data_IF_020189905177
#
_entry.id   IF_020189905177
#
_cell.length_a   1.000
_cell.length_b   1.000
_cell.length_c   1.000
_cell.angle_alpha   90.00
_cell.angle_beta   90.00
_cell.angle_gamma   90.00
#
_symmetry.space_group_name_H-M   'P 1'
#
loop_
_entity.id
_entity.type
_entity.pdbx_description
1 polymer ?
#
# COMPACT_ATOMS: atom_id res chain seq x y z
N UNK A 1 -40.59 -41.31 59.28
CA UNK A 1 -39.92 -41.26 58.47
C UNK A 1 -40.87 -39.83 57.92
N UNK A 2 -40.90 -38.88 57.24
CA UNK A 2 -41.19 -37.63 56.36
C UNK A 2 -41.81 -38.43 55.31
N UNK A 3 -42.78 -38.21 54.87
CA UNK A 3 -42.74 -38.43 53.73
C UNK A 3 -42.08 -37.79 52.48
N UNK A 4 -41.57 -37.39 51.85
CA UNK A 4 -41.52 -36.20 50.80
C UNK A 4 -42.59 -36.04 49.90
N UNK A 5 -43.11 -34.93 49.65
CA UNK A 5 -44.53 -34.26 48.71
C UNK A 5 -43.47 -34.57 47.68
N UNK A 6 -43.80 -36.02 46.88
CA UNK A 6 -43.64 -36.06 45.39
C UNK A 6 -43.66 -34.32 44.12
N UNK A 7 -44.57 -33.89 44.67
CA UNK A 7 -44.73 -32.74 43.85
C UNK A 7 -43.32 -31.64 43.75
N UNK A 8 -43.38 -31.11 44.93
CA UNK A 8 -42.14 -30.32 45.32
C UNK A 8 -41.01 -30.92 44.83
N UNK A 9 -40.59 -32.14 45.25
CA UNK A 9 -39.41 -32.61 43.70
C UNK A 9 -39.96 -32.92 42.78
N UNK A 10 -40.88 -32.57 42.00
CA UNK A 10 -40.73 -32.78 40.75
C UNK A 10 -40.49 -31.55 40.22
N UNK A 11 -41.07 -30.50 41.05
CA UNK A 11 -41.02 -28.88 40.67
C UNK A 11 -39.90 -28.86 40.83
N UNK A 12 -38.66 -29.17 41.64
CA UNK A 12 -37.34 -28.68 42.17
C UNK A 12 -36.81 -29.06 40.38
N UNK A 13 -36.93 -30.25 40.45
CA UNK A 13 -36.41 -31.34 39.44
C UNK A 13 -36.76 -30.58 37.87
N UNK A 14 -37.90 -30.03 37.77
CA UNK A 14 -37.87 -29.36 36.26
C UNK A 14 -37.69 -27.70 36.19
N UNK A 15 -37.41 -27.36 37.79
CA UNK A 15 -36.43 -25.72 37.53
C UNK A 15 -35.47 -26.29 37.15
N UNK A 16 -34.22 -27.24 38.32
CA UNK A 16 -33.16 -27.40 38.34
C UNK A 16 -32.73 -27.82 36.52
N UNK A 17 -33.32 -28.15 35.84
CA UNK A 17 -33.37 -28.84 34.25
C UNK A 17 -33.49 -27.80 33.55
N UNK A 18 -34.55 -26.78 33.62
CA UNK A 18 -34.94 -26.09 33.17
C UNK A 18 -33.37 -24.39 33.32
N UNK A 19 -32.80 -24.09 34.27
CA UNK A 19 -31.47 -23.46 34.26
C UNK A 19 -30.33 -24.30 33.92
N UNK A 20 -30.40 -25.29 33.90
CA UNK A 20 -29.54 -26.23 33.20
C UNK A 20 -29.78 -26.30 31.45
N UNK A 21 -30.99 -26.49 31.21
CA UNK A 21 -30.98 -26.13 29.92
C UNK A 21 -30.40 -24.57 29.47
N UNK A 22 -30.72 -23.72 30.04
CA UNK A 22 -30.95 -22.53 29.86
C UNK A 22 -29.31 -21.88 29.68
N UNK A 23 -28.42 -23.05 30.92
CA UNK A 23 -26.75 -22.55 30.65
C UNK A 23 -26.26 -23.35 29.69
N UNK A 24 -27.07 -24.49 29.48
CA UNK A 24 -26.26 -25.44 28.07
C UNK A 24 -26.52 -24.39 26.78
N UNK A 25 -27.59 -23.61 26.19
CA UNK A 25 -28.07 -22.78 25.46
C UNK A 25 -27.04 -21.74 25.20
N UNK A 26 -26.98 -20.89 26.65
CA UNK A 26 -25.90 -20.09 27.09
C UNK A 26 -24.51 -20.23 26.45
N UNK A 27 -24.09 -21.39 26.74
CA UNK A 27 -23.11 -22.05 26.62
C UNK A 27 -22.73 -22.24 25.28
N UNK A 28 -23.65 -23.39 24.43
CA UNK A 28 -23.88 -23.13 23.12
C UNK A 28 -23.15 -22.19 22.22
N UNK A 29 -24.40 -21.03 22.29
CA UNK A 29 -24.13 -19.28 22.01
C UNK A 29 -23.05 -19.46 21.80
N UNK A 30 -22.17 -18.98 23.20
CA UNK A 30 -21.11 -18.38 23.54
C UNK A 30 -20.27 -18.61 23.22
N UNK A 31 -19.79 -20.36 23.30
CA UNK A 31 -18.08 -20.92 22.97
C UNK A 31 -18.59 -21.92 21.87
N UNK A 32 -19.09 -22.38 21.73
CA UNK A 32 -19.48 -23.73 20.62
C UNK A 32 -19.75 -23.10 19.35
N UNK A 33 -21.08 -22.44 19.16
CA UNK A 33 -20.68 -21.75 18.26
C UNK A 33 -20.13 -20.90 17.21
N UNK A 34 -18.96 -20.39 17.98
CA UNK A 34 -17.96 -19.55 17.93
C UNK A 34 -16.98 -20.57 17.09
N UNK A 35 -17.04 -21.68 17.67
CA UNK A 35 -16.19 -22.76 17.61
C UNK A 35 -16.33 -24.05 16.44
N UNK A 36 -17.69 -24.01 16.33
CA UNK A 36 -18.41 -25.10 15.14
C UNK A 36 -18.77 -24.22 13.78
N UNK A 37 -18.20 -22.97 13.75
CA UNK A 37 -19.19 -22.23 12.50
C UNK A 37 -18.04 -22.98 11.38
N UNK A 38 -17.38 -23.58 11.53
CA UNK A 38 -16.62 -24.44 10.35
C UNK A 38 -17.78 -26.46 10.91
N UNK A 39 -17.92 -26.68 9.82
CA UNK A 39 -18.65 -27.92 9.30
C UNK A 39 -20.12 -28.31 9.44
N UNK A 40 -20.52 -28.68 8.15
CA UNK A 40 -21.76 -28.93 7.79
C UNK A 40 -22.37 -27.70 7.36
N UNK A 41 -22.70 -27.79 6.03
CA UNK A 41 -23.61 -27.33 5.15
C UNK A 41 -23.20 -28.09 3.60
N UNK A 42 -22.67 -29.36 3.34
CA UNK A 42 -22.47 -30.06 1.92
C UNK A 42 -24.10 -30.30 1.53
N UNK A 43 -24.25 -29.64 0.23
CA UNK A 43 -25.34 -29.93 -0.61
C UNK A 43 -24.73 -29.47 -1.60
N UNK A 44 -24.60 -30.47 -2.79
CA UNK A 44 -24.18 -30.36 -4.36
C UNK A 44 -24.33 -29.03 -5.14
N UNK A 45 -23.50 -27.85 -5.74
CA UNK A 45 -23.78 -27.04 -6.46
C UNK A 45 -21.95 -26.90 -6.92
N UNK A 46 -21.85 -26.65 -7.79
CA UNK A 46 -20.41 -26.94 -8.69
C UNK A 46 -20.48 -25.48 -8.81
N UNK A 47 -19.34 -25.22 -8.18
CA UNK A 47 -18.89 -23.81 -8.44
C UNK A 47 -17.26 -23.79 -8.33
N UNK A 48 -16.80 -23.04 -9.40
CA UNK A 48 -15.66 -22.85 -9.57
C UNK A 48 -14.71 -22.20 -8.35
N UNK A 49 -13.52 -22.11 -7.90
CA UNK A 49 -12.65 -21.58 -7.04
C UNK A 49 -13.39 -20.85 -5.82
N UNK A 50 -12.72 -21.09 -4.89
CA UNK A 50 -12.61 -20.65 -3.34
C UNK A 50 -11.87 -19.46 -3.50
N UNK A 51 -12.75 -17.95 -3.65
CA UNK A 51 -11.81 -16.54 -3.59
C UNK A 51 -11.60 -16.90 -1.92
N UNK A 52 -10.63 -16.34 -2.12
CA UNK A 52 -10.18 -16.31 -0.39
C UNK A 52 -10.84 -14.94 0.01
N UNK A 53 -11.32 -15.32 1.48
CA UNK A 53 -11.96 -14.42 2.09
C UNK A 53 -11.22 -12.86 2.07
N UNK A 54 -10.45 -12.65 2.15
CA UNK A 54 -9.37 -11.60 1.54
C UNK A 54 -9.41 -11.28 0.74
N UNK A 55 -9.66 -11.56 -0.66
CA UNK A 55 -9.68 -11.20 -1.91
C UNK A 55 -11.45 -10.84 -1.71
N UNK A 56 -11.91 -11.84 -1.19
CA UNK A 56 -13.54 -11.19 -1.36
C UNK A 56 -13.70 -9.52 -0.66
N UNK A 57 -13.18 -9.39 0.19
CA UNK A 57 -12.80 -8.29 1.14
C UNK A 57 -12.44 -6.83 0.17
N UNK A 58 -11.62 -7.26 -0.32
CA UNK A 58 -10.45 -6.34 -1.37
C UNK A 58 -12.18 -5.88 -2.81
N UNK A 59 -12.23 -6.78 -3.20
CA UNK A 59 -13.09 -6.57 -4.69
C UNK A 59 -14.01 -5.59 -3.82
N UNK A 60 -14.77 -6.01 -3.00
CA UNK A 60 -15.88 -5.52 -2.23
C UNK A 60 -15.44 -4.27 -1.56
N UNK A 61 -14.14 -4.07 -1.67
CA UNK A 61 -14.06 -2.35 -1.17
C UNK A 61 -13.68 -1.84 -2.06
N UNK A 62 -13.30 -2.52 -3.56
CA UNK A 62 -12.92 -1.94 -4.77
C UNK A 62 -14.05 -1.51 -5.54
N UNK A 63 -15.43 -1.97 -5.46
CA UNK A 63 -16.61 -1.97 -5.79
C UNK A 63 -17.25 -0.77 -5.04
N UNK A 64 -16.83 -0.78 -3.71
CA UNK A 64 -17.36 0.53 -3.06
C UNK A 64 -17.07 2.04 -3.62
N UNK A 65 -15.70 2.05 -3.79
CA UNK A 65 -15.23 2.86 -4.02
C UNK A 65 -15.32 3.40 -5.47
N UNK A 66 -15.46 2.36 -6.63
CA UNK A 66 -15.42 2.89 -7.49
C UNK A 66 -16.75 2.96 -8.13
N UNK A 67 -18.07 2.47 -7.11
CA UNK A 67 -19.38 3.28 -7.67
C UNK A 67 -19.74 4.46 -7.00
N UNK A 68 -18.57 5.25 -6.50
CA UNK A 68 -18.39 6.65 -5.88
C UNK A 68 -17.30 7.39 -6.97
N UNK A 69 -16.87 6.61 -7.81
CA UNK A 69 -15.75 7.50 -8.87
C UNK A 69 -14.59 7.96 -8.26
N UNK A 70 -14.55 7.01 -7.02
CA UNK A 70 -13.28 7.48 -5.89
C UNK A 70 -11.97 6.88 -6.53
N UNK A 71 -10.80 7.28 -6.70
CA UNK A 71 -9.93 6.64 -7.41
C UNK A 71 -8.85 6.37 -6.27
N UNK A 72 -8.53 5.06 -6.42
CA UNK A 72 -7.40 4.72 -4.89
C UNK A 72 -6.25 3.71 -5.90
N UNK A 73 -4.83 4.23 -4.93
CA UNK A 73 -3.98 3.33 -5.75
C UNK A 73 -3.25 2.24 -4.67
N UNK A 74 -2.96 1.04 -5.27
CA UNK A 74 -2.30 -0.09 -4.49
C UNK A 74 -0.88 0.66 -3.88
N UNK A 75 -0.57 1.10 -2.22
CA UNK A 75 0.72 1.10 -1.83
C UNK A 75 1.10 0.24 -1.16
N UNK A 76 0.31 -0.78 -0.88
CA UNK A 76 0.91 -2.20 -0.44
C UNK A 76 2.30 -2.64 -0.08
N UNK A 77 3.28 -2.56 0.56
CA UNK A 77 4.96 -3.06 0.42
C UNK A 77 4.95 -4.53 0.13
N UNK A 78 4.07 -5.06 0.56
CA UNK A 78 4.44 -6.82 0.47
C UNK A 78 3.73 -6.88 -0.96
N UNK A 79 2.58 -6.51 -1.30
CA UNK A 79 1.54 -6.68 -2.65
C UNK A 79 3.09 -5.94 -3.69
N UNK A 80 2.91 -4.82 -3.68
CA UNK A 80 4.03 -4.18 -4.81
C UNK A 80 4.89 -5.45 -5.02
N UNK A 81 5.85 -5.76 -3.90
CA UNK A 81 7.44 -6.58 -3.85
C UNK A 81 6.90 -7.80 -4.54
N UNK A 82 6.00 -8.16 -4.42
CA UNK A 82 5.28 -9.57 -5.39
C UNK A 82 5.54 -9.46 -6.67
N UNK A 83 4.40 -8.35 -7.02
CA UNK A 83 4.28 -7.84 -8.37
C UNK A 83 5.73 -7.41 -9.06
N UNK A 84 6.72 -6.96 -7.96
CA UNK A 84 8.06 -6.27 -8.60
C UNK A 84 8.68 -7.67 -9.17
N UNK A 85 8.68 -8.99 -8.42
CA UNK A 85 9.22 -10.27 -8.62
C UNK A 85 8.72 -10.75 -9.62
N UNK A 86 7.37 -11.17 -9.96
CA UNK A 86 6.31 -11.11 -11.19
C UNK A 86 6.88 -10.33 -12.60
N UNK A 87 7.49 -8.89 -12.36
CA UNK A 87 7.49 -8.31 -13.52
C UNK A 87 8.92 -9.08 -14.11
N UNK A 88 9.42 -9.07 -13.06
CA UNK A 88 10.91 -9.76 -13.60
C UNK A 88 10.79 -11.40 -14.39
N UNK A 89 9.91 -11.88 -13.48
CA UNK A 89 9.87 -13.51 -14.39
C UNK A 89 9.13 -13.46 -15.19
N UNK A 90 7.85 -12.52 -15.63
CA UNK A 90 7.22 -12.21 -17.03
C UNK A 90 8.08 -12.30 -17.92
N UNK A 91 9.05 -11.82 -18.10
CA UNK A 91 10.45 -10.88 -19.06
C UNK A 91 10.64 -13.04 -19.34
N UNK A 92 10.48 -13.91 -18.71
CA UNK A 92 11.63 -15.47 -19.15
C UNK A 92 10.22 -16.15 -19.47
N UNK A 93 9.14 -16.02 -19.07
CA UNK A 93 8.32 -17.59 -19.56
C UNK A 93 6.27 -17.01 -19.63
N UNK A 94 5.38 -17.05 -20.81
CA UNK A 94 4.31 -16.53 -20.86
C UNK A 94 3.23 -17.33 -20.69
N UNK A 95 3.46 -18.72 -20.33
CA UNK A 95 2.17 -19.38 -20.13
C UNK A 95 2.46 -20.48 -18.83
N UNK A 96 0.50 -20.22 -18.17
CA UNK A 96 0.25 -20.57 -17.47
C UNK A 96 -1.42 -19.85 -17.12
N UNK A 97 -2.00 -20.53 -16.65
CA UNK A 97 -3.54 -19.80 -16.52
C UNK A 97 -3.61 -19.48 -14.68
N UNK A 98 -3.52 -18.22 -14.43
CA UNK A 98 -3.37 -17.49 -13.02
C UNK A 98 -4.25 -17.84 -12.65
N UNK A 99 -4.46 -18.07 -10.90
CA UNK A 99 -5.34 -18.03 -10.12
C UNK A 99 -5.78 -17.19 -10.27
N UNK A 100 -7.24 -16.55 -9.95
CA UNK A 100 -8.32 -15.86 -10.04
C UNK A 100 -7.58 -14.39 -8.95
N UNK A 101 -6.51 -14.97 -7.87
CA UNK A 101 -6.52 -14.29 -7.37
C UNK A 101 -4.69 -14.76 -6.53
N UNK A 102 -3.73 -14.38 -7.61
CA UNK A 102 -2.05 -14.12 -7.30
C UNK A 102 -2.18 -13.07 -6.43
N UNK A 103 -2.09 -12.03 -5.90
CA UNK A 103 -1.33 -11.23 -4.98
C UNK A 103 -2.18 -10.78 -3.77
N UNK A 104 -3.39 -11.05 -3.42
CA UNK A 104 -4.49 -10.44 -2.59
C UNK A 104 -4.79 -12.05 -1.60
N UNK A 105 -4.12 -13.02 -1.92
CA UNK A 105 -4.76 -14.40 -0.94
C UNK A 105 -4.14 -14.31 -0.35
N UNK A 106 -2.78 -13.99 0.38
CA UNK A 106 -1.74 -14.24 1.09
C UNK A 106 -2.90 -14.23 2.62
N UNK A 107 -2.48 -14.99 3.54
CA UNK A 107 -2.94 -14.49 4.83
C UNK A 107 -2.13 -13.46 5.81
N UNK A 108 -3.18 -12.47 5.58
CA UNK A 108 -2.67 -11.23 6.17
C UNK A 108 -4.01 -10.47 6.42
N UNK A 109 -3.91 -9.55 7.51
CA UNK A 109 -4.50 -8.35 8.25
C UNK A 109 -5.05 -7.83 7.83
N UNK A 110 -4.52 -6.83 6.88
CA UNK A 110 -4.99 -6.16 5.61
C UNK A 110 -4.47 -5.82 4.50
N UNK A 111 -5.04 -4.65 3.88
CA UNK A 111 -4.49 -4.21 2.79
C UNK A 111 -4.51 -3.06 2.53
N UNK A 112 -3.43 -2.28 2.28
CA UNK A 112 -3.12 -0.49 1.98
C UNK A 112 -3.08 -0.03 0.82
N UNK A 113 -4.26 0.74 0.94
CA UNK A 113 -4.74 1.48 -0.24
C UNK A 113 -4.44 2.87 -0.29
N UNK A 114 -4.25 4.07 -0.99
CA UNK A 114 -3.53 5.27 -0.51
C UNK A 114 -4.76 6.01 -1.89
N UNK A 115 -5.02 7.59 -1.30
CA UNK A 115 -6.03 8.49 -2.06
C UNK A 115 -5.68 9.85 -1.53
N UNK A 116 -5.89 10.00 -2.72
CA UNK A 116 -5.36 11.85 -3.04
C UNK A 116 -6.53 12.94 -2.86
N UNK A 117 -6.29 12.75 -1.61
CA UNK A 117 -7.34 14.34 -0.71
C UNK A 117 -8.07 14.78 -1.96
N UNK A 118 -7.60 15.46 -3.15
CA UNK A 118 -7.83 16.61 -4.10
C UNK A 118 -8.87 15.75 -4.80
N UNK A 119 -8.86 14.63 -4.86
CA UNK A 119 -9.66 13.45 -5.64
C UNK A 119 -11.07 13.30 -5.22
N UNK A 120 -11.07 13.72 -3.84
CA UNK A 120 -12.58 13.17 -2.69
C UNK A 120 -13.06 14.13 -2.15
N UNK A 121 -14.50 14.88 -2.68
CA UNK A 121 -15.26 15.92 -2.89
C UNK A 121 -15.62 16.02 -1.78
N UNK A 122 -16.92 14.74 -1.65
CA UNK A 122 -18.10 14.32 -0.11
C UNK A 122 -18.03 12.98 -0.01
N UNK A 123 -17.71 13.05 1.17
CA UNK A 123 -17.43 11.63 2.23
C UNK A 123 -18.44 11.18 2.88
N UNK A 124 -20.15 11.50 2.83
CA UNK A 124 -21.15 11.16 3.62
C UNK A 124 -22.00 10.13 3.49
N UNK A 125 -21.64 9.91 1.59
CA UNK A 125 -22.09 8.91 0.41
C UNK A 125 -21.44 7.39 1.18
N UNK A 126 -20.46 7.85 1.24
CA UNK A 126 -19.70 6.71 0.96
C UNK A 126 -19.82 5.53 1.92
N UNK A 127 -19.82 6.08 3.33
CA UNK A 127 -19.33 5.52 4.50
C UNK A 127 -21.07 4.60 5.11
N UNK A 128 -22.02 5.36 4.26
CA UNK A 128 -23.80 4.84 4.69
C UNK A 128 -23.49 3.43 3.50
N UNK A 129 -22.98 3.95 2.48
CA UNK A 129 -23.29 2.52 1.27
C UNK A 129 -22.16 1.62 2.37
N UNK A 130 -21.22 1.95 2.36
CA UNK A 130 -19.62 0.66 3.33
C UNK A 130 -20.61 0.35 4.50
N UNK A 131 -21.63 0.24 5.69
CA UNK A 131 -21.82 0.28 6.33
C UNK A 131 -23.63 -1.11 5.92
N UNK A 132 -23.83 -0.41 4.84
CA UNK A 132 -24.91 -1.44 3.88
C UNK A 132 -24.49 -2.70 3.19
N UNK A 133 -22.95 -2.44 2.85
CA UNK A 133 -22.36 -3.55 2.55
C UNK A 133 -21.45 -4.51 3.63
N UNK A 134 -22.08 -4.28 4.80
CA UNK A 134 -21.76 -4.89 5.85
C UNK A 134 -20.26 -4.27 6.39
N UNK A 135 -19.62 -3.38 5.94
CA UNK A 135 -17.58 -2.91 6.82
C UNK A 135 -18.59 -2.43 7.66
N UNK A 136 -17.42 -2.48 9.04
CA UNK A 136 -17.37 -1.66 9.74
C UNK A 136 -16.37 -0.81 9.17
N UNK A 137 -16.18 0.50 9.89
CA UNK A 137 -15.38 1.58 9.61
C UNK A 137 -14.34 2.25 10.38
N UNK A 138 -13.55 2.79 10.30
CA UNK A 138 -13.25 4.10 11.39
C UNK A 138 -12.24 5.29 10.48
N UNK A 139 -13.11 6.35 10.90
CA UNK A 139 -12.34 7.89 10.27
C UNK A 139 -11.10 8.23 11.55
N UNK A 140 -9.87 8.39 10.75
CA UNK A 140 -8.69 8.83 11.80
C UNK A 140 -8.35 10.26 11.29
N UNK A 141 -9.02 11.09 12.64
CA UNK A 141 -8.78 12.88 11.94
C UNK A 141 -7.00 13.17 12.97
N UNK A 142 -6.50 14.23 12.62
CA UNK A 142 -5.45 15.19 13.37
C UNK A 142 -5.57 16.51 12.89
N UNK A 143 -4.73 16.66 13.42
CA UNK A 143 -4.13 18.52 13.10
C UNK A 143 -3.99 18.53 11.97
N UNK A 144 -4.23 19.54 11.23
CA UNK A 144 -3.64 19.96 9.64
C UNK A 144 -1.92 20.33 10.14
N UNK A 145 -1.00 19.74 9.89
CA UNK A 145 0.12 20.48 10.29
C UNK A 145 0.71 21.41 9.18
N UNK A 146 -0.17 22.11 7.96
CA UNK A 146 0.21 22.63 7.21
C UNK A 146 -0.50 23.78 8.21
N UNK A 147 -0.47 24.09 9.10
CA UNK A 147 -1.56 25.17 10.06
C UNK A 147 -0.26 25.67 11.38
N UNK A 148 0.17 24.73 11.37
CA UNK A 148 1.24 24.61 12.45
C UNK A 148 2.12 26.08 12.31
N UNK A 149 1.54 27.00 13.32
CA UNK A 149 2.12 28.45 13.51
C UNK A 149 1.13 29.43 13.27
N UNK A 150 0.75 29.46 12.36
CA UNK A 150 -0.65 30.26 12.73
C UNK A 150 -1.61 30.01 13.81
N UNK A 151 -2.12 31.47 14.82
CA UNK A 151 -2.78 31.75 15.75
C UNK A 151 -3.88 31.22 15.77
N UNK A 152 -4.70 31.57 14.76
CA UNK A 152 -5.83 31.71 14.52
C UNK A 152 -6.28 30.27 13.30
N UNK A 153 -5.27 29.49 13.05
CA UNK A 153 -5.59 28.43 12.28
C UNK A 153 -5.59 27.17 12.80
N UNK A 154 -4.75 27.46 14.33
CA UNK A 154 -4.11 25.62 14.81
C UNK A 154 -5.38 25.21 15.37
N UNK A 155 -6.09 24.45 14.79
CA UNK A 155 -7.24 23.36 15.36
C UNK A 155 -7.71 23.14 14.31
N UNK A 156 -7.90 23.10 12.87
CA UNK A 156 -8.42 22.47 11.90
C UNK A 156 -7.80 20.87 11.66
N UNK A 157 -8.78 19.75 11.64
CA UNK A 157 -8.75 18.53 12.00
C UNK A 157 -8.95 18.09 10.67
N UNK A 158 -7.89 17.50 9.81
CA UNK A 158 -7.96 16.75 8.41
C UNK A 158 -7.43 15.06 8.96
N UNK A 159 -8.82 14.73 7.84
CA UNK A 159 -8.61 12.82 7.82
C UNK A 159 -6.98 12.59 7.07
N UNK A 160 -6.57 11.21 8.11
CA UNK A 160 -5.21 11.13 7.58
C UNK A 160 -5.49 9.57 7.22
N UNK A 161 -6.34 8.44 8.18
CA UNK A 161 -6.58 7.46 7.83
C UNK A 161 -8.19 7.06 7.38
N UNK A 162 -8.25 6.41 7.01
CA UNK A 162 -9.44 5.24 7.20
C UNK A 162 -9.27 4.28 7.22
N UNK A 163 -10.11 3.29 8.30
CA UNK A 163 -9.83 1.86 7.82
C UNK A 163 -11.39 1.41 7.63
N UNK A 164 -11.35 0.38 6.39
CA UNK A 164 -12.57 -0.41 6.50
C UNK A 164 -12.43 -2.20 6.74
N UNK A 165 -13.59 -2.71 7.76
CA UNK A 165 -12.57 -3.81 8.26
C UNK A 165 -14.27 -4.75 7.59
N UNK A 166 -14.08 -5.83 7.26
CA UNK A 166 -15.43 -6.66 6.80
C UNK A 166 -14.71 -8.40 7.29
N UNK A 167 -15.63 -8.91 8.36
CA UNK A 167 -14.88 -10.09 8.84
C UNK A 167 -13.55 -10.17 9.41
N UNK A 168 -12.23 -10.67 8.97
CA UNK A 168 -10.76 -10.87 9.63
C UNK A 168 -10.19 -10.20 8.78
N UNK A 169 -10.74 -9.28 7.88
CA UNK A 169 -9.60 -8.13 7.30
C UNK A 169 -9.49 -6.94 6.81
N UNK A 170 -9.14 -5.94 6.87
CA UNK A 170 -9.08 -5.01 6.89
C UNK A 170 -8.83 -4.24 5.87
N UNK A 171 -9.38 -2.97 4.68
CA UNK A 171 -8.54 -2.03 4.51
C UNK A 171 -8.36 -0.89 5.18
N UNK A 172 -6.54 -0.47 4.68
CA UNK A 172 -5.91 0.48 5.22
C UNK A 172 -6.22 1.77 4.32
N UNK A 173 -6.82 2.49 4.05
CA UNK A 173 -6.81 3.79 2.96
C UNK A 173 -6.19 5.01 4.00
N UNK A 174 -4.85 4.89 3.02
CA UNK A 174 -4.21 6.35 3.44
C UNK A 174 -4.38 7.33 2.66
N UNK A 175 -4.20 8.87 3.24
CA UNK A 175 -4.95 9.98 2.61
C UNK A 175 -3.53 10.93 2.09
N UNK A 176 -3.18 11.11 1.06
CA UNK A 176 -2.28 11.55 0.91
C UNK A 176 -2.63 13.43 0.30
N UNK A 177 -1.74 14.38 0.93
CA UNK A 177 -1.92 15.42 0.79
C UNK A 177 -0.92 16.21 0.07
N UNK A 178 -1.67 16.56 -1.32
CA UNK A 178 0.33 17.84 -1.73
C UNK A 178 0.20 19.02 -0.65
N UNK A 179 1.30 19.09 -0.64
CA UNK A 179 1.98 20.69 -0.23
C UNK A 179 3.03 21.13 -0.87
N UNK A 180 3.11 22.34 -0.60
CA UNK A 180 3.88 23.31 -0.96
C UNK A 180 5.32 23.08 -1.00
N UNK A 181 5.71 23.15 -1.83
CA UNK A 181 6.94 22.37 -2.62
C UNK A 181 6.86 21.14 -3.82
N UNK A 182 5.84 20.98 -4.12
CA UNK A 182 4.87 19.90 -5.00
C UNK A 182 5.66 18.17 -4.67
N UNK A 183 5.38 17.97 -3.47
CA UNK A 183 5.43 16.81 -2.69
C UNK A 183 4.06 16.00 -2.21
N UNK A 184 4.11 15.12 -2.20
CA UNK A 184 3.16 14.39 -1.55
C UNK A 184 3.21 13.91 -0.48
N UNK A 185 2.41 13.99 0.83
CA UNK A 185 2.68 14.20 2.33
C UNK A 185 1.31 12.81 2.75
N UNK A 186 1.74 11.99 3.88
CA UNK A 186 0.57 11.43 4.73
C UNK A 186 1.30 11.82 6.39
N UNK A 187 0.12 11.87 7.04
CA UNK A 187 0.47 12.15 8.32
C UNK A 187 0.65 10.60 9.19
N UNK A 188 1.07 10.40 10.28
CA UNK A 188 0.84 9.50 11.08
C UNK A 188 -0.71 8.93 11.70
N UNK A 189 -0.79 8.28 12.24
CA UNK A 189 -1.81 7.54 12.83
C UNK A 189 -2.02 7.33 14.62
N UNK A 190 -2.75 8.82 14.50
CA UNK A 190 -2.72 8.82 16.78
C UNK A 190 -3.65 8.48 16.70
N UNK A 191 -4.47 7.41 17.71
CA UNK A 191 -5.47 7.21 17.87
C UNK A 191 -5.66 8.25 19.17
N UNK A 192 -6.81 8.97 19.16
CA UNK A 192 -7.96 9.74 20.52
C UNK A 192 -8.33 8.48 21.63
N UNK A 193 -8.32 8.83 22.62
CA UNK A 193 -8.23 8.32 23.95
C UNK A 193 -9.22 7.04 24.08
N UNK A 194 -10.95 8.09 23.42
CA UNK A 194 -11.81 7.15 23.59
C UNK A 194 -12.19 6.29 22.32
N UNK A 195 -11.00 6.08 21.18
CA UNK A 195 -10.89 4.97 20.12
C UNK A 195 -10.51 3.66 20.63
N UNK A 196 -11.52 2.40 19.92
CA UNK A 196 -11.23 0.82 19.98
C UNK A 196 -9.67 1.03 19.51
N UNK A 197 -8.55 -0.06 20.44
CA UNK A 197 -7.53 -0.04 20.23
C UNK A 197 -7.99 -1.32 19.85
N UNK A 198 -8.69 -2.11 19.63
CA UNK A 198 -8.77 -3.20 19.23
C UNK A 198 -9.22 -3.28 18.13
N UNK A 199 -10.03 -2.72 17.27
CA UNK A 199 -10.44 -2.74 15.90
C UNK A 199 -9.57 -3.55 15.23
N UNK A 200 -8.27 -2.89 14.83
CA UNK A 200 -7.46 -3.91 13.86
C UNK A 200 -5.96 -3.75 14.92
N UNK A 201 -4.62 -4.49 14.27
CA UNK A 201 -3.38 -4.77 14.88
C UNK A 201 -2.42 -3.13 14.15
N UNK A 202 -3.19 -2.39 14.69
CA UNK A 202 -2.92 -0.71 14.25
C UNK A 202 -1.13 -0.62 14.23
N UNK A 203 -0.14 -1.15 15.16
CA UNK A 203 0.89 -1.62 15.00
C UNK A 203 1.54 -1.92 13.73
N UNK A 204 0.82 -2.62 13.21
CA UNK A 204 0.97 -3.53 12.26
C UNK A 204 0.81 -2.77 11.20
N UNK A 205 0.33 -1.69 11.16
CA UNK A 205 -0.03 -0.56 9.76
C UNK A 205 1.39 -0.20 9.35
N UNK A 206 1.79 -0.06 8.53
CA UNK A 206 3.66 0.25 7.66
C UNK A 206 3.28 2.00 7.67
N UNK A 207 2.46 2.47 7.09
CA UNK A 207 1.90 3.98 6.73
C UNK A 207 1.53 4.67 8.24
N UNK A 208 1.38 3.98 8.99
CA UNK A 208 0.61 4.41 10.21
C UNK A 208 1.30 5.22 11.46
N UNK A 209 3.03 4.48 11.24
CA UNK A 209 3.79 4.56 12.01
C UNK A 209 4.45 6.14 12.68
N UNK A 210 4.84 6.18 11.08
CA UNK A 210 4.79 7.95 10.90
C UNK A 210 4.99 8.66 9.86
N UNK A 211 4.58 10.07 9.85
CA UNK A 211 4.53 10.78 8.79
C UNK A 211 5.53 10.40 7.89
N UNK A 212 5.13 10.68 6.15
CA UNK A 212 5.97 10.71 5.34
C UNK A 212 6.06 11.40 4.14
N UNK A 213 6.64 11.69 2.93
CA UNK A 213 6.99 12.77 2.26
C UNK A 213 7.85 11.72 1.18
N UNK A 214 7.11 12.43 -0.12
CA UNK A 214 7.36 11.57 -1.04
C UNK A 214 7.52 12.89 -2.20
N UNK A 215 8.20 12.51 -3.37
CA UNK A 215 8.22 13.60 -4.25
C UNK A 215 7.59 12.85 -5.31
N UNK A 216 6.46 13.63 -6.17
CA UNK A 216 6.13 13.09 -7.13
C UNK A 216 7.05 12.40 -8.23
N UNK A 217 6.82 11.66 -8.36
CA UNK A 217 7.17 10.54 -9.67
C UNK A 217 7.68 11.57 -10.63
N UNK A 218 8.56 11.78 -11.07
CA UNK A 218 8.75 12.65 -12.76
C UNK A 218 8.77 11.76 -13.70
N UNK A 219 7.92 11.78 -14.05
CA UNK A 219 7.15 10.52 -15.36
C UNK A 219 7.82 11.16 -16.74
N UNK A 220 8.04 10.38 -17.37
CA UNK A 220 8.46 11.06 -18.72
C UNK A 220 6.90 11.60 -19.66
N UNK A 221 7.60 13.36 -19.31
CA UNK A 221 6.06 13.57 -20.14
C UNK A 221 5.92 13.22 -21.89
N UNK A 222 5.19 12.42 -21.73
CA UNK A 222 5.21 11.63 -23.70
C UNK A 222 4.51 12.42 -24.24
N UNK A 223 3.68 13.62 -24.12
CA UNK A 223 3.11 14.30 -25.04
C UNK A 223 4.55 15.21 -26.04
N UNK A 224 4.42 15.88 -24.91
CA UNK A 224 5.91 17.06 -24.74
C UNK A 224 7.45 16.38 -25.88
N UNK A 225 7.58 15.10 -25.26
CA UNK A 225 8.39 14.39 -25.90
C UNK A 225 8.08 14.14 -27.46
N UNK A 226 6.89 13.51 -27.55
CA UNK A 226 6.62 12.87 -29.06
C UNK A 226 6.51 14.45 -29.64
N UNK A 227 5.75 15.76 -29.32
CA UNK A 227 6.45 17.04 -30.02
C UNK A 227 7.94 16.91 -30.34
N UNK A 228 8.75 17.31 -29.33
CA UNK A 228 9.82 17.37 -29.33
C UNK A 228 10.62 16.61 -30.84
N UNK A 229 10.40 14.88 -31.14
CA UNK A 229 10.55 14.39 -31.87
C UNK A 229 9.90 14.48 -33.02
N UNK A 230 9.18 15.23 -33.39
CA UNK A 230 8.45 15.97 -34.38
C UNK A 230 9.34 16.70 -35.27
N UNK A 231 10.07 17.78 -34.20
CA UNK A 231 10.86 18.87 -34.69
C UNK A 231 12.65 18.08 -34.76
N UNK A 232 12.85 17.25 -33.87
CA UNK A 232 14.30 16.56 -34.16
C UNK A 232 14.23 14.86 -34.05
N UNK A 233 13.90 14.42 -35.18
CA UNK A 233 14.14 13.04 -35.04
C UNK A 233 14.72 12.25 -34.41
N UNK A 234 14.37 11.22 -34.08
CA UNK A 234 15.69 10.70 -32.81
C UNK A 234 16.19 9.90 -33.69
N UNK A 235 17.64 10.08 -33.33
CA UNK A 235 18.58 9.28 -33.88
C UNK A 235 18.91 7.62 -33.96
N UNK A 236 18.23 6.97 -34.88
CA UNK A 236 17.90 5.83 -34.90
C UNK A 236 19.66 4.91 -35.64
N UNK A 237 20.47 5.40 -35.90
CA UNK A 237 21.44 4.74 -35.96
C UNK A 237 21.98 4.11 -34.52
N UNK A 238 22.80 2.67 -35.46
CA UNK A 238 23.34 1.73 -34.61
C UNK A 238 23.98 1.97 -33.20
N UNK A 239 24.92 2.71 -33.77
CA UNK A 239 25.79 3.41 -32.35
C UNK A 239 24.74 4.43 -31.34
N UNK A 240 23.99 4.87 -31.59
CA UNK A 240 22.75 5.82 -30.80
C UNK A 240 22.38 4.71 -30.16
N UNK A 241 21.60 3.52 -30.65
CA UNK A 241 20.76 2.45 -29.87
C UNK A 241 22.27 1.54 -28.81
N UNK A 242 22.96 1.70 -29.52
CA UNK A 242 24.10 0.67 -28.22
C UNK A 242 24.58 1.68 -27.48
N UNK A 243 24.79 2.95 -27.63
CA UNK A 243 24.79 3.83 -26.87
C UNK A 243 24.18 3.99 -25.62
N UNK A 244 22.64 4.13 -25.92
CA UNK A 244 21.53 3.96 -25.05
C UNK A 244 21.01 2.97 -23.99
N UNK A 245 21.75 1.77 -25.06
CA UNK A 245 21.31 0.12 -23.94
C UNK A 245 22.54 0.13 -23.22
N UNK A 246 23.80 0.60 -23.25
CA UNK A 246 25.32 0.75 -22.35
C UNK A 246 24.66 1.26 -21.18
N UNK A 247 24.21 2.67 -21.30
CA UNK A 247 24.28 4.16 -20.71
C UNK A 247 22.95 3.51 -19.87
N UNK A 248 21.50 3.20 -19.65
CA UNK A 248 20.62 2.32 -19.02
C UNK A 248 21.64 1.09 -18.52
N UNK A 249 21.83 0.65 -18.66
CA UNK A 249 22.43 -0.74 -17.69
C UNK A 249 23.81 -0.07 -16.90
N UNK A 250 24.44 1.53 -17.25
CA UNK A 250 25.21 1.65 -16.75
C UNK A 250 24.41 2.50 -15.42
N UNK A 251 23.24 3.14 -15.70
CA UNK A 251 22.77 4.02 -14.55
C UNK A 251 22.40 2.82 -13.87
N UNK A 252 21.53 1.79 -14.14
CA UNK A 252 20.93 0.80 -13.58
C UNK A 252 22.06 0.50 -12.82
N UNK A 253 23.38 -0.05 -12.67
CA UNK A 253 24.35 -0.58 -11.89
C UNK A 253 24.86 0.53 -11.21
N UNK A 254 24.75 1.66 -11.39
CA UNK A 254 24.87 2.88 -10.21
C UNK A 254 24.06 2.72 -9.24
N UNK A 255 22.62 3.16 -9.64
CA UNK A 255 21.58 2.98 -9.11
C UNK A 255 21.72 1.99 -8.16
N UNK A 256 21.90 0.71 -8.36
CA UNK A 256 21.64 -0.75 -7.30
C UNK A 256 22.77 -0.27 -6.43
N UNK A 257 24.35 0.47 -6.80
CA UNK A 257 25.27 0.45 -6.31
C UNK A 257 25.29 1.20 -4.48
N UNK A 258 24.75 2.34 -5.46
CA UNK A 258 24.69 3.98 -4.25
C UNK A 258 23.54 3.22 -3.34
N UNK A 259 22.40 2.63 -4.11
CA UNK A 259 21.41 2.02 -3.14
C UNK A 259 21.61 1.16 -1.94
N UNK A 260 22.50 0.29 -2.05
CA UNK A 260 22.93 -0.99 -1.52
C UNK A 260 24.11 0.04 -0.20
N UNK A 261 24.40 1.13 -0.41
CA UNK A 261 25.47 1.98 0.28
C UNK A 261 24.72 3.00 1.01
N UNK A 262 22.90 2.98 0.83
CA UNK A 262 22.15 4.12 0.98
C UNK A 262 22.55 5.39 1.02
N UNK A 263 23.02 5.73 -0.07
CA UNK A 263 23.23 6.84 -0.62
C UNK A 263 22.59 7.92 -1.58
N UNK A 264 21.99 8.82 -1.30
CA UNK A 264 20.77 9.04 -1.94
C UNK A 264 21.27 9.93 -3.52
N UNK A 265 21.02 10.18 -4.22
CA UNK A 265 20.98 10.54 -5.47
C UNK A 265 20.14 10.87 -6.44
N UNK A 266 20.79 11.51 -7.34
CA UNK A 266 19.71 12.56 -9.12
C UNK A 266 20.52 11.75 -10.13
N UNK A 267 19.84 11.76 -11.07
CA UNK A 267 20.10 12.36 -12.89
C UNK A 267 20.46 13.86 -12.48
N UNK A 268 21.71 14.01 -13.42
CA UNK A 268 22.69 15.58 -13.14
C UNK A 268 22.22 15.67 -15.28
N UNK A 269 22.62 17.31 -14.90
CA UNK A 269 23.55 17.52 -16.35
C UNK A 269 22.64 16.75 -17.48
N UNK A 270 23.17 16.55 -18.64
CA UNK A 270 22.52 15.92 -19.94
C UNK A 270 22.04 14.50 -19.61
N UNK A 271 22.22 14.04 -18.78
CA UNK A 271 21.27 12.58 -18.14
C UNK A 271 19.75 13.26 -17.56
N UNK A 272 20.05 14.05 -16.79
CA UNK A 272 18.35 14.60 -16.48
C UNK A 272 18.09 15.51 -17.81
N UNK A 273 18.43 16.06 -18.10
CA UNK A 273 17.79 16.62 -19.64
C UNK A 273 17.72 15.94 -20.55
N UNK A 274 18.08 14.76 -21.00
CA UNK A 274 17.38 13.71 -21.97
C UNK A 274 16.03 12.79 -21.32
N UNK A 275 16.12 12.86 -20.11
CA UNK A 275 15.29 12.39 -19.30
C UNK A 275 14.31 13.18 -19.39
N UNK A 276 13.73 14.22 -19.01
CA UNK A 276 12.91 15.12 -18.90
C UNK A 276 12.36 16.15 -19.85
N UNK A 277 13.68 16.45 -21.39
CA UNK A 277 13.10 16.80 -22.63
C UNK A 277 12.53 15.79 -23.82
N UNK A 278 12.94 14.66 -23.50
CA UNK A 278 12.93 13.45 -25.00
C UNK A 278 12.51 12.30 -24.58
N UNK A 279 12.67 11.95 -22.49
CA UNK A 279 11.84 10.46 -22.02
C UNK A 279 13.15 9.24 -22.54
N UNK A 280 14.56 10.22 -23.02
CA UNK A 280 15.68 8.96 -23.18
C UNK A 280 17.10 9.44 -23.04
N UNK A 281 18.04 8.82 -22.75
CA UNK A 281 19.38 9.03 -23.51
C UNK A 281 19.73 9.73 -24.08
N UNK A 282 19.88 10.81 -24.19
CA UNK A 282 20.62 11.31 -25.46
C UNK A 282 21.82 10.94 -26.56
N UNK A 283 21.33 10.45 -27.45
CA UNK A 283 22.44 9.67 -27.99
C UNK A 283 23.94 10.25 -28.22
N UNK A 284 23.71 11.19 -28.32
CA UNK A 284 25.15 11.78 -28.80
C UNK A 284 25.93 12.35 -27.66
N UNK A 285 25.27 12.41 -26.39
CA UNK A 285 25.88 12.30 -25.05
C UNK A 285 27.01 11.09 -24.68
N UNK A 286 28.03 11.52 -24.59
CA UNK A 286 29.35 10.27 -24.49
C UNK A 286 29.88 9.82 -22.89
N UNK A 287 28.92 10.31 -22.13
CA UNK A 287 28.77 9.99 -21.06
C UNK A 287 27.38 9.72 -20.05
N UNK A 288 27.56 9.93 -18.44
CA UNK A 288 25.82 10.08 -17.96
C UNK A 288 26.86 10.27 -16.29
N UNK A 289 25.37 10.95 -16.14
CA UNK A 289 25.88 11.62 -14.83
C UNK A 289 24.91 11.70 -13.43
N UNK A 290 25.48 11.25 -12.66
CA UNK A 290 24.30 11.61 -11.27
C UNK A 290 25.49 12.21 -10.39
N UNK A 291 24.06 13.20 -9.53
CA UNK A 291 24.63 13.92 -8.28
C UNK A 291 24.63 13.47 -7.35
N UNK A 292 25.48 13.99 -5.88
CA UNK A 292 24.95 12.83 -5.08
C UNK A 292 25.03 14.34 -3.85
N UNK A 293 24.80 13.99 -2.50
CA UNK A 293 24.60 15.35 -1.73
C UNK A 293 25.95 15.24 -1.28
N UNK A 294 27.26 16.29 -0.76
CA UNK A 294 28.02 15.92 0.00
C UNK A 294 27.95 15.67 1.11
N UNK A 295 26.83 16.23 2.34
CA UNK A 295 26.34 15.45 3.19
C UNK A 295 26.19 13.76 3.61
N UNK A 296 25.32 13.25 2.27
CA UNK A 296 25.34 12.08 2.11
C UNK A 296 26.38 10.95 1.11
N UNK A 297 27.72 11.91 1.33
CA UNK A 297 29.19 11.14 0.55
C UNK A 297 29.86 9.70 1.90
N UNK A 298 30.10 8.88 1.32
CA UNK A 298 30.76 7.87 1.95
C UNK A 298 31.86 7.58 1.24
N UNK A 299 33.34 7.26 2.43
CA UNK A 299 34.33 6.77 1.72
C UNK A 299 34.48 5.32 0.26
N UNK A 300 33.40 5.24 0.79
CA UNK A 300 33.07 3.41 0.48
C UNK A 300 32.16 3.33 -1.26
N UNK A 301 32.25 4.82 -1.19
CA UNK A 301 31.44 5.06 -2.93
C UNK A 301 32.62 4.44 -3.89
N UNK A 302 33.56 4.76 -3.81
CA UNK A 302 34.81 4.72 -4.77
C UNK A 302 34.94 2.99 -5.13
N UNK A 303 34.98 2.30 -3.75
CA UNK A 303 35.30 0.50 -3.24
C UNK A 303 34.26 -0.36 -4.16
N UNK A 304 32.66 0.70 -3.86
CA UNK A 304 31.94 -0.19 -4.18
C UNK A 304 31.64 -0.30 -5.50
N UNK A 305 31.70 0.80 -6.09
CA UNK A 305 31.48 0.95 -7.67
C UNK A 305 32.74 0.45 -8.40
N UNK A 306 34.22 0.49 -8.10
CA UNK A 306 35.24 -0.56 -8.15
C UNK A 306 35.15 -1.77 -8.64
N UNK A 307 34.42 -2.59 -7.43
CA UNK A 307 33.87 -3.73 -7.12
C UNK A 307 32.76 -3.87 -7.80
N UNK A 308 32.14 -3.16 -8.31
CA UNK A 308 30.99 -3.43 -9.26
C UNK A 308 31.47 -3.52 -10.90
N UNK A 309 32.78 -3.46 -11.13
CA UNK A 309 33.26 -3.43 -12.65
C UNK A 309 33.09 -2.07 -12.46
N UNK A 310 33.30 -0.90 -12.67
CA UNK A 310 33.47 0.40 -12.51
C UNK A 310 34.69 1.24 -12.07
N UNK A 311 35.84 0.88 -12.37
CA UNK A 311 37.14 1.70 -11.99
C UNK A 311 37.07 2.88 -12.15
N UNK A 312 37.82 3.53 -10.68
CA UNK A 312 37.64 4.91 -10.75
C UNK A 312 38.90 5.92 -11.62
N UNK A 313 38.50 6.27 -12.49
CA UNK A 313 39.39 7.10 -13.75
C UNK A 313 40.40 8.47 -13.48
N UNK A 314 39.24 9.31 -13.00
CA UNK A 314 39.53 10.50 -12.68
C UNK A 314 39.02 11.02 -10.80
N UNK A 315 39.51 11.50 -10.32
CA UNK A 315 39.14 12.27 -8.68
C UNK A 315 39.32 14.01 -9.00
N UNK A 316 38.36 14.67 -8.90
CA UNK A 316 38.58 16.10 -9.16
C UNK A 316 38.14 17.08 -7.57
N UNK A 317 38.62 17.85 -7.26
CA UNK A 317 38.56 18.27 -6.19
C UNK A 317 38.92 17.64 -5.04
N UNK A 318 39.33 18.51 -3.53
CA UNK A 318 39.09 18.14 -2.15
C UNK A 318 37.89 17.34 -1.42
N UNK A 319 37.78 16.66 -0.64
CA UNK A 319 36.40 15.96 -0.51
C UNK A 319 36.94 16.49 1.17
#
# INVERSE_FOLDING_TARGET
MQKINKNVVLALLSLTSLVFLLFQLYYYKFYLSQKNGAVFSKVRGSQSGQDSTRWHVVRKFLGLIASHNIPVYLIDPLILGLVDKDIEQIKSSPDGPSPECKYFCAPRDFTTFALLDKTWRHEMGLFRTAEKMGFQWLKIINKDPRLDGMNDLSGIEIPLHYIFKLASHAIHLVVFYERSGNYLWHGPLRLKQHMDRKFVPFRKLHFGRYPGAYEKFLECRYREARAFFQLYPDDASLDAVEFRKKAKSLLHLAALTLNNLGVKFWLSSGTCLGWYRQCNVIPHSKDVDLGVFIRDYKADIIPAFQKAGLPLKHKFGKV
#
